data_IF_177064762581
#
_entry.id   IF_177064762581
#
_cell.length_a   1.000
_cell.length_b   1.000
_cell.length_c   1.000
_cell.angle_alpha   90.00
_cell.angle_beta   90.00
_cell.angle_gamma   90.00
#
_symmetry.space_group_name_H-M   'P 1'
#
loop_
_entity.id
_entity.type
_entity.pdbx_description
1 polymer ?
#
# COMPACT_ATOMS: atom_id res chain seq x y z
N UNK A 1 -0.79 1.08 12.52
CA UNK A 1 0.09 1.78 11.52
C UNK A 1 0.70 1.65 10.48
N UNK A 2 0.50 2.36 9.38
CA UNK A 2 1.16 1.68 8.22
C UNK A 2 1.81 2.39 7.48
N UNK A 3 3.13 2.27 7.49
CA UNK A 3 4.68 2.68 6.98
C UNK A 3 4.77 2.83 5.68
N UNK A 4 5.20 3.99 5.00
CA UNK A 4 5.40 4.44 3.83
C UNK A 4 6.73 3.22 3.15
N UNK A 5 6.52 2.50 1.85
CA UNK A 5 8.31 2.01 2.08
C UNK A 5 9.20 2.66 1.28
N UNK A 6 8.92 4.07 0.58
CA UNK A 6 9.43 4.95 0.14
C UNK A 6 10.34 5.71 1.24
N UNK A 7 9.51 6.41 1.68
CA UNK A 7 10.11 7.46 2.82
C UNK A 7 9.84 7.42 4.05
N UNK A 8 9.39 6.04 4.45
CA UNK A 8 9.23 5.51 6.18
C UNK A 8 8.21 6.48 6.87
N UNK A 9 7.30 6.96 6.07
CA UNK A 9 6.50 7.88 7.16
C UNK A 9 5.51 7.12 7.33
N UNK A 10 4.88 6.69 8.51
CA UNK A 10 3.92 6.33 9.34
C UNK A 10 2.45 6.97 8.83
N UNK A 11 1.35 6.55 8.69
CA UNK A 11 0.06 6.88 8.09
C UNK A 11 -1.30 5.96 9.64
N UNK A 12 -2.15 6.55 9.75
CA UNK A 12 -3.11 6.07 10.66
C UNK A 12 -4.21 5.17 9.95
N UNK A 13 -4.00 5.21 8.44
CA UNK A 13 -4.79 4.86 7.87
C UNK A 13 -4.34 4.38 6.02
N UNK A 14 -4.98 3.42 5.44
CA UNK A 14 -4.15 2.99 4.08
C UNK A 14 -4.59 3.96 3.09
N UNK A 15 -5.59 4.30 2.95
CA UNK A 15 -6.17 5.83 2.24
C UNK A 15 -5.56 6.91 2.39
N UNK A 16 -5.09 7.65 3.17
CA UNK A 16 -4.07 8.44 3.90
C UNK A 16 -2.65 8.07 2.65
N UNK A 17 -1.73 6.84 3.05
CA UNK A 17 -0.45 6.39 2.13
C UNK A 17 -0.91 6.24 0.88
N UNK A 18 -1.93 5.79 0.76
CA UNK A 18 -2.60 5.55 -0.98
C UNK A 18 -2.38 7.24 -2.12
N UNK A 19 -3.04 8.17 -1.14
CA UNK A 19 -2.91 9.53 -1.61
C UNK A 19 -1.58 10.06 -1.17
N UNK A 20 -0.56 9.73 -0.18
CA UNK A 20 0.66 10.16 0.00
C UNK A 20 1.39 9.62 -1.54
N UNK A 21 1.54 8.09 -1.62
CA UNK A 21 2.40 7.44 -2.61
C UNK A 21 1.87 8.00 -3.96
N UNK A 22 0.65 8.16 -4.70
CA UNK A 22 0.62 9.14 -5.17
C UNK A 22 0.68 10.20 -5.76
N UNK A 23 0.69 11.59 -4.80
CA UNK A 23 0.92 12.29 -4.69
C UNK A 23 2.58 13.01 -4.76
N UNK A 24 2.93 11.75 -3.90
CA UNK A 24 4.47 12.32 -4.27
C UNK A 24 5.25 11.60 -5.45
N UNK A 25 4.64 10.92 -5.85
CA UNK A 25 4.96 9.83 -7.04
C UNK A 25 5.36 10.96 -8.16
N UNK A 26 4.66 12.37 -8.56
CA UNK A 26 5.08 13.16 -9.07
C UNK A 26 5.98 14.08 -8.94
N UNK A 27 6.51 14.00 -7.95
CA UNK A 27 8.05 14.72 -7.71
C UNK A 27 8.96 13.85 -7.05
N UNK A 28 8.65 12.77 -6.91
CA UNK A 28 9.76 11.70 -6.51
C UNK A 28 10.01 10.65 -7.12
N UNK A 29 10.86 9.80 -8.00
CA UNK A 29 11.11 8.60 -8.58
C UNK A 29 10.78 7.58 -7.74
N UNK A 30 11.19 7.91 -6.74
CA UNK A 30 11.17 6.71 -5.48
C UNK A 30 9.59 5.92 -5.38
N UNK A 31 8.81 7.45 -5.27
CA UNK A 31 7.17 7.25 -4.75
C UNK A 31 6.70 6.98 -6.04
N UNK A 32 7.09 7.21 -7.45
CA UNK A 32 7.02 7.07 -8.77
C UNK A 32 6.79 5.44 -8.94
N UNK A 33 8.38 4.93 -9.00
CA UNK A 33 8.08 3.47 -8.71
C UNK A 33 7.31 2.63 -8.05
N UNK A 34 7.03 3.02 -6.66
CA UNK A 34 6.40 2.41 -5.87
C UNK A 34 4.79 2.43 -6.65
N UNK A 35 4.59 3.77 -7.03
CA UNK A 35 3.06 3.54 -7.60
C UNK A 35 3.07 3.08 -8.72
N UNK A 36 3.96 3.17 -9.47
CA UNK A 36 3.62 1.64 -11.10
C UNK A 36 4.11 0.57 -10.96
N UNK A 37 4.73 0.00 -9.74
CA UNK A 37 4.51 -1.61 -9.37
C UNK A 37 3.16 -2.05 -8.63
N UNK A 38 2.29 -0.73 -7.87
CA UNK A 38 1.05 -0.97 -7.48
C UNK A 38 0.23 -1.27 -8.88
N UNK A 39 0.29 -0.08 -9.49
CA UNK A 39 -0.99 -0.15 -10.70
C UNK A 39 -0.72 -1.10 -11.62
N UNK A 40 0.85 -2.14 -11.47
CA UNK A 40 0.90 -3.17 -12.35
C UNK A 40 0.05 -4.34 -11.26
N UNK A 41 0.36 -4.58 -9.78
CA UNK A 41 -0.32 -5.33 -9.02
C UNK A 41 -2.05 -4.90 -9.27
N UNK A 42 -2.53 -3.89 -9.28
CA UNK A 42 -3.93 -3.75 -9.73
C UNK A 42 -4.49 -4.24 -10.57
N UNK A 43 -3.90 -4.15 -11.86
CA UNK A 43 -3.90 -4.62 -13.16
C UNK A 43 -4.56 -6.23 -12.79
N UNK A 44 -3.48 -7.01 -11.84
CA UNK A 44 -3.11 -8.34 -11.51
C UNK A 44 -4.69 -8.57 -10.86
N UNK A 45 -5.10 -8.23 -10.16
CA UNK A 45 -5.83 -8.40 -9.23
C UNK A 45 -7.37 -8.65 -9.63
N UNK A 46 -7.88 -7.96 -10.96
CA UNK A 46 -8.64 -8.41 -12.24
C UNK A 46 -10.29 -8.47 -11.46
N UNK A 47 -10.75 -8.25 -10.93
CA UNK A 47 -11.79 -8.41 -9.40
C UNK A 47 -12.20 -7.36 -9.09
N UNK A 48 -13.36 -6.41 -9.70
CA UNK A 48 -14.25 -5.59 -9.73
C UNK A 48 -14.73 -5.23 -8.40
N UNK A 49 -14.36 -6.05 -7.34
CA UNK A 49 -14.86 -5.63 -6.47
C UNK A 49 -13.57 -5.15 -4.84
N UNK A 50 -12.60 -5.43 -6.07
CA UNK A 50 -11.85 -3.90 -4.81
C UNK A 50 -11.60 -2.87 -4.63
N UNK A 51 -11.43 -1.92 -4.17
CA UNK A 51 -11.43 -0.52 -3.67
C UNK A 51 -9.85 -0.32 -4.06
N UNK A 52 -9.08 1.01 -4.57
CA UNK A 52 -8.02 1.30 -4.44
C UNK A 52 -7.08 1.29 -3.40
N UNK A 53 -8.03 1.50 -2.07
CA UNK A 53 -7.43 0.94 -0.63
C UNK A 53 -7.11 -0.36 -0.51
N UNK A 54 -8.36 -0.89 -1.09
CA UNK A 54 -7.66 -2.80 -0.65
C UNK A 54 -6.93 -3.00 -1.11
N UNK A 55 -6.98 -2.73 -2.93
CA UNK A 55 -5.75 -3.36 -4.11
C UNK A 55 -4.15 -2.63 -3.40
N UNK A 56 -4.49 -1.56 -2.26
CA UNK A 56 -3.43 -0.98 -1.94
C UNK A 56 -2.88 -1.80 -0.63
N UNK A 57 -3.46 -2.27 0.15
CA UNK A 57 -3.20 -2.90 1.29
C UNK A 57 -3.12 -4.47 0.85
N UNK A 58 -3.42 -5.38 0.03
CA UNK A 58 -3.17 -6.32 -0.39
C UNK A 58 -1.35 -6.29 -1.52
N UNK A 59 -1.42 -5.05 -2.07
CA UNK A 59 -0.21 -4.88 -2.61
C UNK A 59 0.93 -4.63 -1.36
N UNK A 60 0.38 -3.76 -0.34
CA UNK A 60 1.57 -3.63 0.50
C UNK A 60 1.64 -5.40 1.86
N UNK A 61 0.49 -6.10 2.04
CA UNK A 61 0.91 -7.30 2.40
C UNK A 61 1.86 -8.65 1.57
N UNK A 62 1.86 -8.20 0.13
CA UNK A 62 2.26 -9.23 -0.96
C UNK A 62 3.91 -8.78 -0.36
N UNK A 63 3.90 -7.42 -0.27
CA UNK A 63 5.18 -6.87 -0.10
C UNK A 63 6.00 -7.12 1.47
N UNK A 64 5.51 -7.75 2.28
CA UNK A 64 5.34 -7.38 3.77
C UNK A 64 5.88 -6.53 4.29
N UNK A 65 5.00 -5.44 4.06
CA UNK A 65 5.38 -4.34 4.75
C UNK A 65 4.14 -3.48 5.14
N UNK A 66 3.04 -4.53 5.60
CA UNK A 66 2.05 -4.73 5.84
C UNK A 66 2.14 -5.87 7.19
N UNK A 67 2.21 -6.18 8.21
CA UNK A 67 1.69 -6.95 9.25
C UNK A 67 0.40 -6.26 9.50
N UNK A 68 -0.39 -7.59 9.24
CA UNK A 68 -1.86 -7.38 9.63
C UNK A 68 -1.42 -7.86 11.14
N UNK A 69 -1.67 -7.06 12.44
CA UNK A 69 -1.08 -7.85 13.57
C UNK A 69 -2.02 -8.97 13.81
N UNK A 70 -1.00 -9.95 13.70
CA UNK A 70 -0.84 -11.83 14.56
C UNK A 70 -1.91 -11.60 15.31
N UNK A 71 -2.61 -12.02 14.72
CA UNK A 71 -4.25 -12.70 15.73
C UNK A 71 -3.65 -13.44 16.40
N UNK A 72 -3.21 -13.14 17.95
CA UNK A 72 -2.80 -14.56 18.74
C UNK A 72 -4.00 -14.61 19.44
N UNK A 73 -4.66 -16.39 19.46
CA UNK A 73 -5.30 -16.34 19.87
C UNK A 73 -5.19 -16.57 21.62
N UNK A 74 -5.99 -15.94 21.71
CA UNK A 74 -5.53 -16.02 23.37
C UNK A 74 -6.05 -17.26 23.97
N UNK A 75 -4.75 -18.13 24.12
CA UNK A 75 -4.71 -19.49 24.90
C UNK A 75 -5.52 -19.50 26.43
#
# INVERSE_FOLDING_TARGET
MIKCPSCGKTYSSVSSLVKHVRLKGKYDAVHEMVWEEFKAFEETLSDDSYTETDAFREFLMSKGLFKARKWSPIS
#
